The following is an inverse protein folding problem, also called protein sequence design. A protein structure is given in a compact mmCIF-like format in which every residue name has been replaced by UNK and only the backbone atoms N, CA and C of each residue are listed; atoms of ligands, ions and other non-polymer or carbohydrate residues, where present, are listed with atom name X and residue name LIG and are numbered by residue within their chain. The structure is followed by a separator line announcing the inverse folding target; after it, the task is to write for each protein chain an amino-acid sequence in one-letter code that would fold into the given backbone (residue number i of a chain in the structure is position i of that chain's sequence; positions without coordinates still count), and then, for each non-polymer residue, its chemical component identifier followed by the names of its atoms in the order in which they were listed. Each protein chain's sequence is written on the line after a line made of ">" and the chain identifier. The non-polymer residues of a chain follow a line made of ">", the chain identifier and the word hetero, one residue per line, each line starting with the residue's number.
data_IF_624285978652
#
_entry.id   IF_624285978652
#
_cell.length_a   1.000
_cell.length_b   1.000
_cell.length_c   1.000
_cell.angle_alpha   90.00
_cell.angle_beta   90.00
_cell.angle_gamma   90.00
#
_symmetry.space_group_name_H-M   'P 1'
#
loop_
_entity.id
_entity.type
_entity.pdbx_description
1 polymer ?
#
# COMPACT_ATOMS: atom_id res chain seq x y z
N UNK A 1 -9.98 19.47 6.72
CA UNK A 1 -10.19 18.76 5.41
C UNK A 1 -9.59 17.94 5.62
N UNK A 2 -10.08 16.69 5.88
CA UNK A 2 -9.29 15.28 5.85
C UNK A 2 -8.68 14.77 4.65
N UNK A 3 -7.45 14.66 4.13
CA UNK A 3 -6.63 14.37 2.55
C UNK A 3 -6.24 12.81 2.91
N UNK A 4 -7.34 12.23 2.49
CA UNK A 4 -7.00 10.97 2.24
C UNK A 4 -6.02 10.84 1.00
N UNK A 5 -4.63 10.74 1.38
CA UNK A 5 -3.65 10.12 0.30
C UNK A 5 -2.82 9.51 1.08
N UNK A 6 -2.61 8.39 0.11
CA UNK A 6 -1.86 7.34 0.20
C UNK A 6 -0.18 7.06 -0.18
N UNK A 7 0.03 6.84 0.79
CA UNK A 7 1.60 6.82 0.79
C UNK A 7 2.35 5.58 1.29
N UNK A 8 3.23 5.33 0.58
CA UNK A 8 4.23 4.11 1.10
C UNK A 8 4.54 4.42 1.95
N UNK A 9 4.89 2.95 2.94
CA UNK A 9 5.58 2.75 3.89
C UNK A 9 6.49 1.72 3.99
N UNK A 10 7.35 1.70 4.72
CA UNK A 10 8.67 0.52 4.34
C UNK A 10 8.52 0.02 5.93
N UNK A 11 8.41 -1.66 5.38
CA UNK A 11 8.43 -2.52 6.75
C UNK A 11 9.35 -3.92 6.62
N UNK A 12 9.67 -4.26 7.45
CA UNK A 12 10.77 -5.98 7.56
C UNK A 12 9.86 -6.70 7.84
N UNK A 13 10.03 -8.06 6.70
CA UNK A 13 9.62 -9.28 6.96
C UNK A 13 10.83 -10.08 7.19
N UNK A 14 10.37 -10.77 8.57
CA UNK A 14 11.54 -11.70 8.92
C UNK A 14 11.20 -13.09 8.83
N UNK A 15 11.48 -14.16 7.94
CA UNK A 15 11.36 -15.29 7.72
C UNK A 15 12.55 -16.32 8.21
N UNK A 16 12.26 -17.32 8.64
CA UNK A 16 13.77 -18.34 8.87
C UNK A 16 15.16 -17.37 9.11
N UNK A 17 15.30 -16.21 9.60
CA UNK A 17 16.34 -15.69 10.12
C UNK A 17 16.85 -14.45 9.26
N UNK A 18 16.06 -14.69 7.66
CA UNK A 18 16.19 -13.59 6.66
C UNK A 18 15.16 -11.96 6.92
N UNK A 19 16.09 -11.37 6.96
CA UNK A 19 14.99 -9.99 6.68
C UNK A 19 14.95 -9.59 5.49
N UNK A 20 14.21 -9.06 5.13
CA UNK A 20 13.51 -8.52 3.72
C UNK A 20 12.61 -7.03 3.74
N UNK A 21 13.00 -6.26 3.00
CA UNK A 21 12.20 -4.99 3.32
C UNK A 21 11.01 -5.21 2.69
N UNK A 22 9.98 -4.93 3.33
CA UNK A 22 8.59 -4.66 2.45
C UNK A 22 8.00 -3.45 2.15
N UNK A 23 6.89 -3.47 1.72
CA UNK A 23 6.37 -1.96 1.10
C UNK A 23 4.50 -2.03 1.68
N UNK A 24 4.17 -1.64 2.18
CA UNK A 24 2.82 -0.79 2.31
C UNK A 24 2.47 0.18 1.90
N UNK A 25 0.92 0.64 2.20
CA UNK A 25 0.48 2.10 2.33
C UNK A 25 -0.32 2.54 3.26
N UNK A 26 0.02 3.77 3.75
CA UNK A 26 -0.42 4.32 4.67
C UNK A 26 -1.63 5.41 4.36
N UNK A 27 -3.14 5.43 4.53
CA UNK A 27 -3.82 6.55 4.72
C UNK A 27 -4.51 7.17 5.75
N UNK A 28 -4.23 7.93 6.23
CA UNK A 28 -4.31 8.38 7.53
C UNK A 28 -4.31 7.92 8.76
N UNK A 29 -5.45 7.07 9.36
CA UNK A 29 -4.72 6.04 10.81
C UNK A 29 -4.93 4.54 10.12
N UNK A 30 -5.26 4.56 8.47
CA UNK A 30 -5.14 3.17 8.41
C UNK A 30 -4.05 2.84 7.28
N UNK A 31 -3.20 1.54 7.69
CA UNK A 31 -1.96 0.66 7.88
C UNK A 31 -2.47 -0.37 6.97
N UNK A 32 -1.73 -0.56 5.37
CA UNK A 32 -2.21 -1.93 5.04
C UNK A 32 -0.75 -2.33 4.87
N UNK A 33 -0.77 -3.45 5.59
CA UNK A 33 0.74 -4.20 5.91
C UNK A 33 1.26 -5.00 4.36
N UNK A 34 2.23 -4.85 4.31
CA UNK A 34 3.01 -6.30 3.36
C UNK A 34 2.56 -6.28 2.58
N UNK A 35 2.38 -5.70 1.50
CA UNK A 35 2.06 -5.95 0.29
C UNK A 35 3.06 -6.34 -0.88
N UNK A 36 3.97 -5.94 -0.94
CA UNK A 36 4.83 -6.23 -1.89
C UNK A 36 6.45 -5.90 -1.51
N UNK A 37 7.31 -6.78 -1.74
CA UNK A 37 8.95 -6.33 -1.56
C UNK A 37 9.39 -5.23 -2.42
N UNK A 38 8.51 -4.98 -4.12
CA UNK A 38 8.63 -4.73 -4.92
C UNK A 38 8.57 -3.05 -4.80
N UNK A 39 9.13 -1.57 -4.20
CA UNK A 39 8.55 -0.80 -3.72
C UNK A 39 8.31 -0.05 -5.15
N UNK A 40 8.85 0.06 -6.39
CA UNK A 40 7.98 0.58 -7.98
C UNK A 40 6.26 0.24 -7.49
N UNK A 41 6.31 -1.38 -7.83
CA UNK A 41 4.64 -1.54 -7.84
C UNK A 41 4.21 -1.02 -6.59
N UNK A 42 4.39 -0.98 -5.54
CA UNK A 42 3.78 -0.17 -4.43
C UNK A 42 3.41 1.15 -4.34
N UNK A 43 4.66 1.81 -5.02
CA UNK A 43 4.50 3.00 -5.43
C UNK A 43 3.44 3.42 -6.62
N UNK A 44 3.87 2.80 -7.40
CA UNK A 44 2.00 2.67 -8.70
C UNK A 44 0.92 2.37 -7.83
N UNK A 45 0.69 1.81 -6.89
CA UNK A 45 -0.32 1.05 -6.45
C UNK A 45 -0.56 2.61 -5.39
N UNK A 46 -0.22 3.15 -4.52
CA UNK A 46 -0.30 4.69 -4.35
C UNK A 46 -0.94 5.65 -5.45
N UNK A 47 0.41 5.73 -6.46
CA UNK A 47 -0.57 6.85 -7.54
C UNK A 47 -1.82 6.79 -8.03
N UNK A 48 -1.60 5.13 -8.54
CA UNK A 48 -3.74 5.00 -8.97
C UNK A 48 -4.87 5.04 -7.94
N UNK A 49 -4.23 4.88 -6.71
CA UNK A 49 -5.47 5.49 -5.53
C UNK A 49 -5.71 6.56 -5.32
N UNK A 50 -4.40 7.15 -5.95
CA UNK A 50 -4.04 8.99 -5.50
C UNK A 50 -5.03 9.38 -6.66
N UNK A 51 -4.90 9.32 -7.56
CA UNK A 51 -5.49 9.34 -9.09
C UNK A 51 -7.24 8.90 -9.10
N UNK A 52 -7.63 8.65 -8.15
CA UNK A 52 -9.21 8.33 -8.55
C UNK A 52 -9.69 9.56 -7.88
N UNK A 53 -11.00 9.63 -8.68
CA UNK A 53 -11.95 11.05 -7.88
C UNK A 53 -13.35 10.30 -8.01
N UNK A 54 -13.74 10.01 -6.49
CA UNK A 54 -13.38 9.93 -5.36
C UNK A 54 -12.29 9.13 -4.87
N UNK A 55 -11.35 9.63 -3.84
CA UNK A 55 -10.19 8.20 -3.31
C UNK A 55 -11.15 7.28 -2.64
N UNK A 56 -10.71 5.80 -2.88
CA UNK A 56 -11.40 4.70 -2.89
C UNK A 56 -11.44 4.50 -0.99
N UNK A 57 -11.91 4.52 -0.52
CA UNK A 57 -12.24 3.92 1.02
C UNK A 57 -11.08 3.17 1.58
N UNK A 58 -10.45 2.70 2.71
CA UNK A 58 -9.00 1.61 2.58
C UNK A 58 -9.92 0.61 2.41
N UNK A 59 -10.75 0.08 2.40
CA UNK A 59 -11.38 -1.10 2.37
C UNK A 59 -11.74 -1.80 0.76
N UNK A 60 -12.08 -0.21 0.05
CA UNK A 60 -12.09 -0.72 -1.68
C UNK A 60 -10.64 -0.73 -2.15
N UNK A 61 -9.29 0.19 -1.04
CA UNK A 61 -8.07 -0.10 -1.79
C UNK A 61 -7.56 -1.35 -1.86
N UNK A 62 -8.26 -1.76 -0.53
CA UNK A 62 -7.48 -3.27 -0.55
C UNK A 62 -8.18 -4.65 -1.64
N UNK A 63 -8.94 -4.27 -2.02
CA UNK A 63 -9.89 -4.95 -3.42
C UNK A 63 -8.94 -4.74 -4.57
N UNK A 64 -8.77 -3.56 -4.85
CA UNK A 64 -8.07 -2.75 -5.69
C UNK A 64 -6.81 -3.45 -6.11
N UNK A 65 -6.10 -3.42 -4.85
CA UNK A 65 -4.47 -3.47 -4.81
C UNK A 65 -5.03 -5.55 -4.81
N UNK A 66 -5.79 -5.61 -4.50
CA UNK A 66 -5.46 -7.58 -4.24
C UNK A 66 -5.79 -7.83 -5.94
N UNK A 67 -6.37 -7.01 -6.62
CA UNK A 67 -6.95 -7.06 -8.27
C UNK A 67 -5.57 -7.26 -9.01
N UNK A 68 -4.65 -6.07 -8.54
CA UNK A 68 -3.38 -5.39 -9.47
C UNK A 68 -2.35 -6.50 -8.96
N UNK A 69 -1.96 -7.61 -7.55
CA UNK A 69 -1.40 -8.67 -7.57
C UNK A 69 -0.90 -9.41 -8.62
N UNK A 70 -0.03 -9.68 -9.14
CA UNK A 70 0.42 -10.97 -9.89
C UNK A 70 0.02 -12.49 -9.46
#
# INVERSE_FOLDING_TARGET
>A
MKNQKYTICCEEWTDEGVTCPCYGLVCEDVRIHYISPDRDFVERLADELNSRDPKPEPDEALAIIEEMLP
#
